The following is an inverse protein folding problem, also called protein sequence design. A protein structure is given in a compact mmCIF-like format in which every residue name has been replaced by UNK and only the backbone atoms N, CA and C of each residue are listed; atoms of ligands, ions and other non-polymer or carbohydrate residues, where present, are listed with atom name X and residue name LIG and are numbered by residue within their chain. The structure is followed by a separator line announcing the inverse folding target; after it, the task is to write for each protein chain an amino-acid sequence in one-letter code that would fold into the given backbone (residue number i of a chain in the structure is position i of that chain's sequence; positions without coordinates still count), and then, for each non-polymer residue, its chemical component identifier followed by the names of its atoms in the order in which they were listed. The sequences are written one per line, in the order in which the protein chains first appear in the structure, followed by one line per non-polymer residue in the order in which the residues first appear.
data_IF_880578610088
#
_entry.id   IF_880578610088
#
_cell.length_a   1.000
_cell.length_b   1.000
_cell.length_c   1.000
_cell.angle_alpha   90.00
_cell.angle_beta   90.00
_cell.angle_gamma   90.00
#
_symmetry.space_group_name_H-M   'P 1'
#
loop_
_entity.id
_entity.type
_entity.pdbx_description
1 polymer ?
#
# COMPACT_ATOMS: atom_id res chain seq x y z
N UNK A 1 66.80 -12.03 -9.14
CA UNK A 1 65.29 -13.23 -9.82
C UNK A 1 64.30 -11.83 -10.97
N UNK A 2 63.78 -12.43 -12.19
CA UNK A 2 63.24 -11.65 -12.81
C UNK A 2 61.98 -11.22 -12.46
N UNK A 3 61.84 -9.70 -12.39
CA UNK A 3 60.26 -9.49 -11.61
C UNK A 3 59.20 -10.27 -12.90
N UNK A 4 58.44 -10.90 -12.41
CA UNK A 4 57.30 -11.29 -13.05
C UNK A 4 56.51 -9.79 -13.52
N UNK A 5 56.69 -10.09 -15.51
CA UNK A 5 55.84 -9.12 -16.18
C UNK A 5 54.30 -9.35 -15.58
N UNK A 6 53.77 -8.21 -15.19
CA UNK A 6 52.18 -8.53 -14.99
C UNK A 6 51.57 -8.95 -16.21
N UNK A 7 50.96 -9.84 -16.79
CA UNK A 7 49.96 -11.00 -17.96
C UNK A 7 48.88 -9.10 -18.10
N UNK A 8 49.50 -8.74 -19.52
CA UNK A 8 48.32 -7.76 -19.93
C UNK A 8 46.87 -8.39 -19.59
N UNK A 9 46.21 -9.56 -19.94
CA UNK A 9 45.24 -9.73 -20.28
C UNK A 9 44.92 -9.31 -18.64
N UNK A 10 45.28 -9.84 -17.70
CA UNK A 10 44.87 -9.40 -16.05
C UNK A 10 44.33 -8.05 -16.54
N UNK A 11 45.34 -7.16 -16.38
CA UNK A 11 45.20 -5.60 -16.32
C UNK A 11 43.92 -5.30 -16.86
N UNK A 12 43.54 -5.50 -18.19
CA UNK A 12 42.33 -5.27 -19.14
C UNK A 12 41.42 -6.11 -18.55
N UNK A 13 41.36 -7.13 -17.77
CA UNK A 13 40.09 -7.82 -16.75
C UNK A 13 39.77 -6.90 -15.73
N UNK A 14 40.42 -6.30 -15.06
CA UNK A 14 40.81 -5.80 -14.07
C UNK A 14 39.53 -4.22 -14.61
N UNK A 15 40.16 -3.97 -15.34
CA UNK A 15 39.22 -2.37 -15.99
C UNK A 15 37.80 -2.76 -16.38
N UNK A 16 37.82 -3.79 -17.05
CA UNK A 16 36.53 -4.25 -17.54
C UNK A 16 35.53 -4.51 -15.98
N UNK A 17 36.22 -4.66 -15.47
CA UNK A 17 35.18 -5.76 -13.55
C UNK A 17 35.07 -3.87 -13.28
N UNK A 18 35.87 -3.34 -13.21
CA UNK A 18 35.67 -1.72 -12.20
C UNK A 18 34.66 -0.97 -13.23
N UNK A 19 34.86 -0.84 -14.57
CA UNK A 19 33.80 -0.64 -15.41
C UNK A 19 32.46 -0.65 -15.09
N UNK A 20 32.29 -2.20 -15.28
CA UNK A 20 31.13 -3.28 -15.02
C UNK A 20 30.24 -2.73 -13.63
N UNK A 21 31.54 -2.61 -12.66
CA UNK A 21 30.85 -2.11 -11.50
C UNK A 21 30.19 -0.96 -11.49
N UNK A 22 31.19 0.13 -11.89
CA UNK A 22 30.52 1.29 -11.89
C UNK A 22 29.38 1.52 -12.57
N UNK A 23 29.34 0.86 -13.81
CA UNK A 23 28.07 1.09 -14.75
C UNK A 23 27.17 0.27 -14.00
N UNK A 24 26.85 -0.20 -13.09
CA UNK A 24 26.47 -0.68 -12.44
C UNK A 24 25.60 -0.03 -11.29
N UNK A 25 26.54 0.57 -10.68
CA UNK A 25 26.23 1.25 -9.42
C UNK A 25 25.57 2.69 -9.80
N UNK A 26 26.13 3.31 -11.04
CA UNK A 26 25.35 4.33 -11.58
C UNK A 26 24.04 4.08 -12.09
N UNK A 27 23.85 2.74 -12.76
CA UNK A 27 22.33 2.33 -13.04
C UNK A 27 21.36 2.63 -12.17
N UNK A 28 22.06 2.10 -10.82
CA UNK A 28 21.48 1.39 -9.56
C UNK A 28 20.63 2.67 -9.09
N UNK A 29 21.40 3.80 -9.02
CA UNK A 29 21.74 5.17 -8.79
C UNK A 29 20.63 5.67 -9.41
N UNK A 30 20.56 5.85 -11.10
CA UNK A 30 19.66 6.36 -11.71
C UNK A 30 18.04 5.64 -11.10
N UNK A 31 18.02 4.54 -11.17
CA UNK A 31 16.65 3.77 -11.16
C UNK A 31 16.53 3.89 -9.90
N UNK A 32 16.80 4.41 -9.04
CA UNK A 32 16.56 4.94 -7.23
C UNK A 32 15.77 6.50 -7.94
N UNK A 33 16.38 6.90 -8.24
CA UNK A 33 15.96 8.52 -8.85
C UNK A 33 14.44 8.36 -9.31
N UNK A 34 14.31 8.07 -10.15
CA UNK A 34 13.86 7.34 -11.21
C UNK A 34 11.91 6.79 -10.42
N UNK A 35 12.60 5.81 -9.30
CA UNK A 35 11.42 4.92 -8.58
C UNK A 35 11.18 6.03 -6.96
N UNK A 36 11.97 7.11 -7.19
CA UNK A 36 11.59 8.50 -5.96
C UNK A 36 10.37 8.84 -7.03
N UNK A 37 10.21 9.73 -8.17
CA UNK A 37 10.11 10.28 -8.65
C UNK A 37 8.54 9.67 -8.79
N UNK A 38 8.53 8.80 -9.27
CA UNK A 38 7.20 7.64 -9.69
C UNK A 38 6.41 7.61 -8.25
N UNK A 39 6.99 7.49 -7.28
CA UNK A 39 6.64 7.19 -5.92
C UNK A 39 6.08 8.55 -5.42
N UNK A 40 6.83 9.63 -5.73
CA UNK A 40 6.35 11.08 -5.48
C UNK A 40 4.88 11.29 -6.31
N UNK A 41 4.93 11.18 -7.31
CA UNK A 41 3.40 11.12 -8.08
C UNK A 41 2.19 10.53 -7.44
N UNK A 42 2.70 8.97 -7.35
CA UNK A 42 1.59 8.22 -7.01
C UNK A 42 1.16 8.97 -5.46
N UNK A 43 1.93 9.48 -4.60
CA UNK A 43 1.46 10.16 -3.51
C UNK A 43 1.17 11.53 -3.51
N UNK A 44 1.25 12.00 -4.32
CA UNK A 44 0.61 13.50 -4.69
C UNK A 44 -0.66 13.17 -5.19
N UNK A 45 -1.27 12.13 -6.01
CA UNK A 45 -1.82 11.74 -6.61
C UNK A 45 -3.18 11.41 -5.50
N UNK A 46 -2.75 10.36 -4.95
CA UNK A 46 -3.79 10.12 -3.53
C UNK A 46 -3.45 11.01 -2.16
N UNK A 47 -3.40 12.23 -2.14
CA UNK A 47 -3.36 13.18 -1.65
C UNK A 47 -4.34 14.21 -2.43
N UNK A 48 -4.21 14.37 -3.40
CA UNK A 48 -5.76 15.44 -3.99
C UNK A 48 -6.57 14.82 -4.41
N UNK A 49 -6.67 13.25 -4.39
CA UNK A 49 -7.99 12.66 -4.28
C UNK A 49 -8.41 12.80 -2.77
N UNK A 50 -7.18 12.40 -1.79
CA UNK A 50 -8.32 12.78 -0.19
C UNK A 50 -9.00 13.99 0.33
N UNK A 51 -7.80 14.71 -0.54
CA UNK A 51 -8.32 16.21 -0.12
C UNK A 51 -9.69 16.85 -0.94
N UNK A 52 -9.92 16.61 -2.03
CA UNK A 52 -10.75 17.00 -2.93
C UNK A 52 -12.01 16.73 -2.17
N UNK A 53 -13.38 17.26 -2.81
CA UNK A 53 -14.62 17.28 -2.14
C UNK A 53 -15.07 16.20 -2.28
N UNK A 54 -15.88 15.67 -1.15
CA UNK A 54 -16.62 14.41 -1.44
C UNK A 54 -17.50 13.98 -2.22
N UNK A 55 -17.48 13.69 -3.50
CA UNK A 55 -18.38 13.34 -4.31
C UNK A 55 -19.72 12.25 -4.26
N UNK A 56 -20.92 12.13 -5.32
CA UNK A 56 -21.94 11.65 -4.42
C UNK A 56 -21.78 9.78 -5.39
N UNK A 57 -22.26 9.17 -4.35
CA UNK A 57 -21.81 7.73 -4.45
C UNK A 57 -21.56 6.88 -6.40
N UNK A 58 -22.95 7.95 -7.05
CA UNK A 58 -22.86 8.06 -8.00
C UNK A 58 -22.06 7.98 -9.43
N UNK A 59 -21.03 9.18 -8.91
CA UNK A 59 -19.98 9.64 -9.49
C UNK A 59 -18.77 8.41 -9.67
N UNK A 60 -18.70 7.94 -8.23
CA UNK A 60 -17.74 6.77 -8.28
C UNK A 60 -18.27 5.23 -8.99
N UNK A 61 -19.54 4.97 -9.25
CA UNK A 61 -19.88 4.38 -10.02
C UNK A 61 -19.34 4.21 -11.29
N UNK A 62 -20.20 5.32 -12.15
CA UNK A 62 -19.85 6.08 -13.47
C UNK A 62 -18.24 5.76 -13.80
N UNK A 63 -17.49 6.04 -12.56
CA UNK A 63 -16.16 6.12 -13.38
C UNK A 63 -15.53 4.46 -12.77
N UNK A 64 -15.87 3.69 -11.84
CA UNK A 64 -15.86 2.41 -11.56
C UNK A 64 -16.10 1.58 -13.07
N UNK A 65 -17.52 1.74 -13.65
CA UNK A 65 -18.11 1.39 -14.82
C UNK A 65 -17.38 1.42 -16.24
N UNK A 66 -16.68 2.04 -16.06
CA UNK A 66 -15.73 2.81 -17.27
C UNK A 66 -14.29 2.25 -16.95
N UNK A 67 -14.24 1.45 -16.35
CA UNK A 67 -12.62 1.21 -16.42
C UNK A 67 -11.65 2.47 -15.29
N UNK A 68 -12.44 3.80 -14.69
CA UNK A 68 -11.37 4.58 -14.03
C UNK A 68 -10.64 3.92 -12.56
N UNK A 69 -10.15 4.99 -12.37
CA UNK A 69 -9.55 4.68 -10.95
C UNK A 69 -9.93 5.29 -10.02
N UNK A 70 -10.77 4.91 -9.09
CA UNK A 70 -11.82 5.30 -8.03
C UNK A 70 -10.58 5.04 -6.76
N UNK A 71 -9.83 4.99 -6.63
CA UNK A 71 -9.21 4.77 -5.69
C UNK A 71 -8.51 5.86 -4.63
N UNK A 72 -8.86 6.26 -3.36
CA UNK A 72 -9.02 7.10 -2.50
C UNK A 72 -9.46 8.11 -2.85
N UNK A 73 -11.01 8.71 -3.66
CA UNK A 73 -11.56 9.40 -4.41
C UNK A 73 -12.55 9.61 -2.55
N UNK A 74 -12.76 10.20 -2.14
CA UNK A 74 -13.78 10.80 -1.11
C UNK A 74 -15.61 11.04 -1.59
N UNK A 75 -16.12 10.23 -0.88
CA UNK A 75 -17.38 9.83 -1.46
C UNK A 75 -18.56 9.78 -0.98
N UNK A 76 -19.36 9.93 -0.96
CA UNK A 76 -20.84 10.13 0.37
C UNK A 76 -21.60 8.99 0.10
N UNK A 77 -22.44 8.18 0.32
CA UNK A 77 -22.57 7.05 0.42
C UNK A 77 -24.32 7.30 1.40
N UNK A 78 -25.74 7.26 1.22
CA UNK A 78 -26.70 6.83 2.31
C UNK A 78 -27.49 5.70 2.33
N UNK A 79 -27.52 4.96 3.09
CA UNK A 79 -28.77 3.58 3.63
C UNK A 79 -28.80 3.27 4.50
N UNK A 80 -29.18 1.98 4.87
CA UNK A 80 -29.60 1.19 6.05
C UNK A 80 -27.95 0.06 6.26
N UNK A 81 -26.92 0.21 7.22
CA UNK A 81 -26.63 -0.70 7.62
C UNK A 81 -27.01 -2.36 7.88
N UNK A 82 -26.66 -3.75 7.64
CA UNK A 82 -27.23 -4.65 7.82
C UNK A 82 -26.45 -4.92 8.66
N UNK A 83 -26.53 -4.76 9.60
CA UNK A 83 -25.37 -4.93 11.22
C UNK A 83 -25.49 -6.44 11.41
N UNK A 84 -26.22 -7.17 11.09
CA UNK A 84 -26.21 -8.73 11.18
C UNK A 84 -25.90 -9.71 10.00
N UNK A 85 -25.05 -8.74 8.96
CA UNK A 85 -24.12 -9.29 8.00
C UNK A 85 -22.87 -8.92 8.05
N UNK A 86 -22.25 -8.35 8.89
CA UNK A 86 -20.92 -8.12 8.97
C UNK A 86 -20.05 -9.19 8.48
N UNK A 87 -18.55 -8.03 7.81
CA UNK A 87 -17.44 -8.92 7.82
C UNK A 87 -15.95 -8.73 8.80
N UNK A 88 -15.62 -9.35 9.18
CA UNK A 88 -14.32 -9.18 10.24
C UNK A 88 -13.33 -9.42 9.28
N UNK A 89 -12.40 -8.32 8.82
CA UNK A 89 -11.14 -8.27 8.57
C UNK A 89 -9.89 -8.24 9.16
N UNK A 90 -9.12 -9.51 9.47
CA UNK A 90 -8.38 -9.53 10.47
C UNK A 90 -7.16 -8.10 9.93
N UNK A 91 -7.13 -7.39 11.65
CA UNK A 91 -6.28 -6.13 10.85
C UNK A 91 -5.19 -5.52 12.34
N UNK A 92 -4.21 -4.86 12.41
CA UNK A 92 -3.78 -4.08 13.53
C UNK A 92 -4.15 -2.87 13.13
N UNK A 93 -4.39 -2.22 14.43
CA UNK A 93 -4.79 -0.64 14.46
C UNK A 93 -4.21 -0.69 15.64
N UNK A 94 -3.06 0.40 15.78
CA UNK A 94 -2.33 1.39 17.14
C UNK A 94 -1.73 0.46 17.90
N UNK A 95 -0.67 -0.56 17.39
CA UNK A 95 -0.22 -1.64 17.26
C UNK A 95 -1.64 -3.08 18.55
N UNK A 96 -2.75 -2.69 18.70
CA UNK A 96 -3.41 -3.83 18.78
C UNK A 96 -4.10 -4.54 17.67
N UNK A 97 -4.08 -5.94 17.54
CA UNK A 97 -4.62 -7.04 16.66
C UNK A 97 -6.33 -6.92 16.99
N UNK A 98 -6.94 -6.51 16.01
CA UNK A 98 -8.41 -6.93 16.09
C UNK A 98 -8.84 -6.98 14.80
N UNK A 99 -10.19 -6.58 14.41
CA UNK A 99 -10.63 -6.51 12.63
C UNK A 99 -11.48 -5.27 12.66
N UNK A 100 -11.09 -5.00 11.11
CA UNK A 100 -11.87 -4.18 10.84
C UNK A 100 -13.00 -4.56 10.07
N UNK A 101 -14.31 -3.41 10.49
CA UNK A 101 -15.49 -3.93 10.59
C UNK A 101 -16.16 -3.78 8.97
N UNK A 102 -16.54 -4.97 8.11
CA UNK A 102 -16.99 -4.02 7.07
C UNK A 102 -18.58 -4.82 7.13
N UNK A 103 -19.25 -3.67 7.56
CA UNK A 103 -20.81 -3.76 7.20
C UNK A 103 -21.47 -3.55 5.85
N UNK A 104 -22.59 -4.51 5.33
CA UNK A 104 -23.50 -4.06 3.75
C UNK A 104 -24.09 -2.80 4.59
N UNK A 105 -24.46 -1.80 3.50
CA UNK A 105 -25.27 -0.51 3.62
C UNK A 105 -26.17 -0.92 2.11
N UNK A 106 -27.28 -1.22 3.06
CA UNK A 106 -28.40 -1.21 1.59
C UNK A 106 -28.82 0.40 1.26
N UNK A 107 -28.97 0.47 0.10
CA UNK A 107 -28.86 2.00 -0.61
C UNK A 107 -30.61 1.69 -0.94
N UNK A 108 -31.29 2.56 -1.39
CA UNK A 108 -32.59 3.02 -1.28
C UNK A 108 -33.14 2.39 -2.91
N UNK A 109 -32.07 1.83 -3.64
CA UNK A 109 -32.55 1.20 -4.81
C UNK A 109 -32.32 -0.45 -4.43
N UNK A 110 -32.32 -0.64 -3.69
CA UNK A 110 -31.70 -2.13 -3.11
C UNK A 110 -30.93 -2.91 -3.37
N UNK A 111 -29.78 -2.02 -3.85
CA UNK A 111 -28.11 -2.61 -4.35
C UNK A 111 -27.57 -2.40 -2.37
N UNK A 112 -26.63 -2.94 -2.73
CA UNK A 112 -25.51 -3.29 -1.41
C UNK A 112 -24.12 -2.35 -1.71
N UNK A 113 -23.84 -1.53 -0.52
CA UNK A 113 -22.56 -1.35 -0.68
C UNK A 113 -21.69 -1.97 0.48
N UNK A 114 -20.21 -2.43 0.26
CA UNK A 114 -19.79 -2.64 1.88
C UNK A 114 -19.15 -1.55 2.06
N UNK A 115 -19.26 -1.10 3.38
CA UNK A 115 -18.30 -0.06 4.07
C UNK A 115 -17.47 -0.85 5.37
N UNK A 116 -16.12 -0.31 5.28
CA UNK A 116 -15.44 -0.35 6.27
C UNK A 116 -15.91 0.50 7.30
N UNK A 117 -16.60 0.41 8.61
CA UNK A 117 -16.67 0.94 9.53
C UNK A 117 -15.69 1.38 10.49
N UNK A 118 -14.68 0.70 9.97
CA UNK A 118 -13.42 0.68 11.32
C UNK A 118 -13.16 -0.15 12.14
N UNK A 119 -12.29 -0.29 13.30
CA UNK A 119 -11.39 -0.97 13.94
C UNK A 119 -11.62 -1.20 15.32
N UNK A 120 -12.33 -2.77 15.58
CA UNK A 120 -12.39 -3.13 16.95
C UNK A 120 -11.73 -4.26 17.68
N UNK A 121 -11.01 -4.20 18.86
CA UNK A 121 -9.99 -5.28 19.34
C UNK A 121 -10.75 -6.74 19.32
N UNK A 122 -10.02 -7.72 19.33
CA UNK A 122 -10.18 -8.91 19.20
C UNK A 122 -11.66 -9.42 20.52
N UNK A 123 -11.51 -8.86 21.39
CA UNK A 123 -13.12 -8.97 22.16
C UNK A 123 -14.20 -8.66 22.45
N UNK A 124 -14.13 -7.28 20.92
CA UNK A 124 -15.27 -6.82 20.85
C UNK A 124 -15.64 -7.33 19.49
N UNK A 125 -14.99 -8.52 18.41
CA UNK A 125 -15.07 -8.87 17.40
C UNK A 125 -17.14 -9.20 17.25
N UNK A 126 -17.57 -10.47 17.84
CA UNK A 126 -18.83 -9.76 17.74
C UNK A 126 -19.66 -9.01 18.38
N UNK A 127 -20.34 -8.52 17.09
CA UNK A 127 -21.59 -7.13 16.90
C UNK A 127 -22.44 -7.42 18.49
N UNK A 128 -22.65 -8.13 19.42
CA UNK A 128 -23.22 -8.53 20.58
C UNK A 128 -22.60 -7.18 21.79
N UNK A 129 -21.04 -7.83 21.48
CA UNK A 129 -20.67 -7.06 22.39
C UNK A 129 -20.39 -5.61 22.44
N UNK A 130 -20.96 -5.20 21.34
CA UNK A 130 -20.73 -3.71 20.93
C UNK A 130 -22.29 -3.11 20.39
N UNK A 131 -23.38 -3.64 20.58
CA UNK A 131 -24.85 -3.68 20.50
C UNK A 131 -24.95 -2.16 20.37
N UNK A 132 -24.74 -1.18 21.41
CA UNK A 132 -24.68 0.51 21.54
C UNK A 132 -24.00 1.06 20.03
N UNK A 133 -22.74 0.42 19.33
CA UNK A 133 -22.43 0.90 18.36
C UNK A 133 -23.18 0.35 17.05
N UNK A 134 -23.87 -0.25 16.84
CA UNK A 134 -24.65 -1.03 16.10
C UNK A 134 -25.91 0.41 15.64
N UNK A 135 -25.52 1.11 14.93
CA UNK A 135 -26.75 2.39 14.14
C UNK A 135 -27.55 1.45 13.44
N UNK A 136 -28.75 1.49 13.46
CA UNK A 136 -29.95 1.20 13.15
C UNK A 136 -30.70 2.23 12.03
N UNK A 137 -30.77 3.19 12.11
CA UNK A 137 -31.15 4.20 11.48
C UNK A 137 -30.75 4.64 9.82
N UNK A 138 -31.18 5.30 8.87
CA UNK A 138 -30.65 5.71 7.70
C UNK A 138 -29.13 6.38 8.06
N UNK A 139 -27.93 5.98 7.56
CA UNK A 139 -26.79 6.38 8.09
C UNK A 139 -26.45 7.25 6.67
N UNK A 140 -25.69 8.57 6.30
CA UNK A 140 -24.91 9.08 5.61
C UNK A 140 -23.86 8.37 5.78
N UNK A 141 -22.59 8.18 4.79
CA UNK A 141 -21.38 7.37 5.72
C UNK A 141 -20.50 8.70 4.59
N UNK A 142 -19.80 9.06 4.85
CA UNK A 142 -18.24 10.02 4.01
C UNK A 142 -17.20 8.90 4.17
N UNK A 143 -16.51 8.44 3.14
CA UNK A 143 -15.54 7.72 3.45
C UNK A 143 -14.40 7.90 1.49
N UNK A 144 -13.25 6.60 1.72
CA UNK A 144 -12.82 6.92 0.73
C UNK A 144 -13.34 5.29 -0.12
N UNK A 145 -13.36 5.66 -1.79
CA UNK A 145 -13.61 4.48 -2.42
C UNK A 145 -12.67 3.67 -2.79
N UNK A 146 -12.79 2.55 -2.58
CA UNK A 146 -11.39 1.44 -2.85
C UNK A 146 -12.27 0.22 -3.75
N UNK A 147 -10.76 0.15 -5.02
CA UNK A 147 -11.73 -1.12 -5.83
C UNK A 147 -11.79 -2.50 -5.07
N UNK A 148 -13.06 -3.41 -5.82
CA UNK A 148 -12.57 -4.81 -5.63
C UNK A 148 -11.67 -5.13 -6.12
N UNK A 149 -10.63 -5.67 -5.27
CA UNK A 149 -9.59 -6.77 -5.75
C UNK A 149 -9.92 -8.13 -6.75
N UNK A 150 -8.88 -7.90 -7.46
CA UNK A 150 -9.01 -8.90 -8.79
C UNK A 150 -8.94 -10.41 -8.50
N UNK A 151 -8.17 -10.73 -7.43
CA UNK A 151 -7.85 -11.79 -7.10
C UNK A 151 -7.00 -11.33 -5.40
N UNK A 152 -6.76 -12.67 -4.99
CA UNK A 152 -5.79 -12.91 -3.66
C UNK A 152 -4.52 -12.49 -4.08
N UNK A 153 -4.33 -11.88 -3.38
CA UNK A 153 -3.07 -11.15 -2.93
C UNK A 153 -1.80 -12.33 -2.82
N UNK A 154 -0.47 -11.94 -3.50
CA UNK A 154 0.08 -13.29 -3.31
C UNK A 154 0.73 -13.15 -1.78
N UNK A 155 0.71 -14.20 -1.09
CA UNK A 155 1.04 -14.35 0.13
C UNK A 155 0.17 -14.15 1.45
N UNK A 156 -0.96 -14.20 0.96
CA UNK A 156 -2.25 -14.11 1.58
C UNK A 156 -2.67 -15.24 2.35
N UNK A 157 -3.06 -15.78 3.38
CA UNK A 157 -3.60 -16.89 3.39
C UNK A 157 -5.27 -16.34 3.06
N UNK A 158 -5.71 -18.19 2.55
CA UNK A 158 -7.28 -18.18 2.32
C UNK A 158 -8.23 -17.69 3.55
N UNK A 159 -9.33 -16.71 3.24
CA UNK A 159 -10.54 -16.35 4.30
C UNK A 159 -10.67 -17.57 4.95
N UNK A 160 -10.89 -17.48 6.27
CA UNK A 160 -11.49 -18.78 7.01
C UNK A 160 -13.24 -18.07 7.15
N UNK A 161 -14.14 -18.53 6.37
CA UNK A 161 -15.62 -18.57 6.47
C UNK A 161 -16.58 -19.23 7.11
N UNK A 162 -15.82 -19.75 7.90
CA UNK A 162 -16.73 -20.62 8.88
C UNK A 162 -16.50 -20.15 10.35
N UNK A 163 -15.10 -19.28 10.22
CA UNK A 163 -15.28 -18.27 11.55
C UNK A 163 -15.56 -16.76 11.65
N UNK A 164 -15.89 -16.78 10.03
CA UNK A 164 -16.60 -14.89 9.60
C UNK A 164 -14.92 -14.04 9.88
N UNK A 165 -13.86 -14.54 9.31
CA UNK A 165 -12.53 -14.33 9.38
C UNK A 165 -12.07 -14.00 7.73
N UNK A 166 -11.82 -12.91 7.42
CA UNK A 166 -11.36 -12.54 6.23
C UNK A 166 -9.28 -11.88 6.43
N UNK A 167 -8.93 -12.27 5.45
CA UNK A 167 -7.61 -12.10 5.79
C UNK A 167 -6.94 -10.86 4.39
N UNK A 168 -7.67 -11.07 3.32
CA UNK A 168 -7.95 -10.39 2.62
C UNK A 168 -9.55 -9.82 1.88
N UNK A 169 -9.53 -8.81 1.23
CA UNK A 169 -10.76 -8.23 1.15
C UNK A 169 -11.45 -8.98 -0.31
N UNK A 170 -11.99 -10.26 -0.15
CA UNK A 170 -12.75 -10.58 -1.63
C UNK A 170 -14.10 -10.34 -1.38
N UNK A 171 -14.12 -9.44 -2.25
CA UNK A 171 -15.59 -9.01 -2.17
C UNK A 171 -16.35 -9.95 -2.40
N UNK A 172 -16.57 -10.68 -3.17
CA UNK A 172 -16.95 -12.08 -3.70
C UNK A 172 -17.48 -13.07 -2.43
N UNK A 173 -16.60 -13.35 -1.72
CA UNK A 173 -17.05 -14.14 -0.58
C UNK A 173 -17.78 -13.42 0.45
N UNK A 174 -17.44 -12.25 0.74
CA UNK A 174 -17.88 -11.43 1.79
C UNK A 174 -19.61 -11.66 1.40
N UNK A 175 -19.74 -11.71 -0.59
CA UNK A 175 -21.42 -11.68 -0.35
C UNK A 175 -21.79 -12.69 -0.37
N UNK A 176 -20.82 -13.85 -0.50
CA UNK A 176 -21.89 -15.00 -0.47
C UNK A 176 -22.02 -15.84 0.53
N UNK A 177 -21.11 -15.44 1.13
CA UNK A 177 -21.45 -16.29 3.29
C UNK A 177 -21.99 -15.16 3.58
N UNK A 178 -22.77 -14.51 3.02
CA UNK A 178 -24.05 -13.49 3.55
C UNK A 178 -25.25 -13.74 3.18
N UNK A 179 -25.52 -14.03 1.71
CA UNK A 179 -26.33 -14.80 1.07
C UNK A 179 -27.06 -13.40 0.71
N UNK A 180 -25.73 -12.67 0.43
CA UNK A 180 -26.21 -11.36 -0.79
C UNK A 180 -26.08 -11.63 -2.33
N UNK A 181 -26.96 -10.96 -2.96
CA UNK A 181 -26.92 -11.68 -4.52
C UNK A 181 -26.21 -10.67 -5.06
N UNK A 182 -24.44 -11.63 -5.71
CA UNK A 182 -23.84 -10.51 -6.40
C UNK A 182 -23.65 -9.51 -7.52
N UNK A 183 -25.31 -9.21 -7.93
CA UNK A 183 -25.53 -8.26 -8.98
C UNK A 183 -25.90 -7.32 -8.38
N UNK A 184 -26.70 -7.63 -7.05
CA UNK A 184 -26.84 -6.55 -6.58
C UNK A 184 -25.47 -5.69 -5.40
N UNK A 185 -24.18 -6.33 -5.75
CA UNK A 185 -23.44 -5.44 -5.09
C UNK A 185 -22.34 -4.49 -5.70
N UNK A 186 -21.90 -3.52 -4.94
CA UNK A 186 -21.56 -2.57 -5.93
C UNK A 186 -20.17 -3.24 -5.92
N UNK A 187 -19.34 -3.03 -6.90
CA UNK A 187 -18.16 -3.51 -7.21
C UNK A 187 -16.55 -2.82 -6.54
N UNK A 188 -16.97 -2.15 -5.41
CA UNK A 188 -15.68 -1.78 -4.55
C UNK A 188 -16.26 -1.40 -3.37
N UNK A 189 -15.41 -1.20 -2.70
CA UNK A 189 -15.92 -1.04 -0.70
C UNK A 189 -16.12 0.79 -0.44
N UNK A 190 -16.04 0.97 0.48
CA UNK A 190 -16.10 2.47 1.13
C UNK A 190 -15.55 2.46 2.17
N UNK A 191 -14.26 2.79 2.29
CA UNK A 191 -13.30 3.15 3.91
C UNK A 191 -14.08 3.95 4.41
N UNK A 192 -15.08 4.33 5.83
CA UNK A 192 -15.78 5.73 6.52
C UNK A 192 -14.19 5.90 7.12
N UNK A 193 -14.79 7.46 6.77
CA UNK A 193 -14.05 8.23 7.67
C UNK A 193 -14.04 8.17 9.23
N UNK A 194 -13.08 9.46 10.33
CA UNK A 194 -12.88 9.70 11.28
C UNK A 194 -14.17 9.76 12.06
N UNK A 195 -15.36 9.72 11.37
CA UNK A 195 -16.52 9.91 11.92
C UNK A 195 -16.93 9.26 13.40
N UNK A 196 -16.91 10.20 14.08
CA UNK A 196 -16.91 9.22 15.47
C UNK A 196 -18.32 7.89 15.14
N UNK A 197 -18.04 6.71 15.28
CA UNK A 197 -19.25 6.55 16.48
C UNK A 197 -19.63 6.78 17.73
N UNK A 198 -21.12 6.98 17.71
CA UNK A 198 -21.84 7.65 19.01
C UNK A 198 -20.92 6.63 20.08
N UNK A 199 -20.65 5.41 20.24
CA UNK A 199 -20.58 4.34 21.26
C UNK A 199 -18.78 4.11 21.28
N UNK A 200 -18.61 4.70 20.55
CA UNK A 200 -17.08 4.41 20.44
C UNK A 200 -15.88 3.69 19.47
N UNK A 201 -17.36 2.65 19.45
CA UNK A 201 -16.60 1.30 18.46
C UNK A 201 -17.91 1.04 17.41
N UNK A 202 -17.28 0.81 15.69
CA UNK A 202 -15.83 0.38 15.93
C UNK A 202 -14.71 2.23 15.35
N UNK A 203 -14.03 2.24 15.66
CA UNK A 203 -13.01 3.18 14.90
C UNK A 203 -13.06 3.52 13.63
N UNK A 204 -13.47 4.45 13.27
CA UNK A 204 -13.72 4.90 11.74
C UNK A 204 -11.92 5.65 11.52
N UNK A 205 -12.13 5.47 10.03
CA UNK A 205 -10.65 6.47 9.71
C UNK A 205 -9.60 5.67 9.87
N UNK A 206 -9.57 4.27 10.07
CA UNK A 206 -8.36 3.08 9.51
C UNK A 206 -7.84 2.93 8.93
N UNK A 207 -7.93 3.53 7.56
CA UNK A 207 -7.39 3.24 6.11
C UNK A 207 -5.86 4.33 6.41
N UNK A 208 -4.91 4.36 6.89
CA UNK A 208 -3.86 5.15 6.65
C UNK A 208 -2.80 4.80 5.13
N UNK A 209 -2.67 5.56 4.33
CA UNK A 209 -2.04 5.65 3.86
C UNK A 209 -0.32 6.09 3.78
N UNK A 210 0.43 5.24 4.20
CA UNK A 210 1.50 5.56 4.48
C UNK A 210 2.35 4.44 4.07
N UNK A 211 3.33 5.12 2.60
CA UNK A 211 4.06 4.34 2.14
C UNK A 211 5.37 5.00 2.16
N UNK A 212 6.26 4.05 2.93
CA UNK A 212 7.49 4.73 3.24
C UNK A 212 8.26 4.97 1.97
N UNK A 213 8.93 6.12 1.60
CA UNK A 213 9.86 6.69 0.67
C UNK A 213 11.51 6.62 0.40
N UNK A 214 12.30 5.73 1.03
CA UNK A 214 13.00 5.37 0.96
C UNK A 214 14.25 5.46 0.09
N UNK A 215 13.71 5.79 -1.16
CA UNK A 215 14.97 5.69 -2.79
C UNK A 215 15.54 6.83 -2.55
N UNK A 216 15.79 8.10 -2.04
CA UNK A 216 16.44 9.07 -1.95
C UNK A 216 17.68 8.91 -0.64
N UNK A 217 17.30 7.76 -0.20
CA UNK A 217 19.09 7.56 0.70
C UNK A 217 19.24 6.25 0.22
N UNK A 218 18.76 5.56 -0.81
CA UNK A 218 19.10 4.51 -1.82
C UNK A 218 20.08 5.02 -2.89
N UNK A 219 19.40 6.09 -3.57
CA UNK A 219 20.19 6.72 -4.78
C UNK A 219 21.66 7.29 -4.09
N UNK A 220 21.91 7.99 -3.24
CA UNK A 220 22.61 8.29 -2.20
C UNK A 220 23.65 7.48 -1.83
N UNK A 221 23.53 6.66 -1.51
CA UNK A 221 24.44 5.13 -1.47
C UNK A 221 24.92 4.74 -2.59
N UNK A 222 24.00 4.68 -3.71
CA UNK A 222 24.68 4.13 -4.76
C UNK A 222 25.34 4.88 -5.19
N UNK A 223 25.12 6.06 -5.53
CA UNK A 223 25.98 7.30 -6.18
C UNK A 223 27.38 7.73 -5.52
N UNK A 224 27.25 7.54 -3.67
CA UNK A 224 28.55 7.23 -3.01
C UNK A 224 29.36 6.27 -3.06
N UNK A 225 28.51 5.42 -3.49
CA UNK A 225 29.62 3.84 -3.73
C UNK A 225 30.28 3.73 -5.03
N UNK A 226 29.68 4.29 -6.01
CA UNK A 226 30.47 4.74 -7.32
C UNK A 226 31.39 5.94 -7.11
N UNK A 227 31.01 6.70 -6.61
CA UNK A 227 32.23 7.82 -6.17
C UNK A 227 33.38 7.39 -5.56
N UNK A 228 33.13 6.76 -4.51
CA UNK A 228 34.06 5.69 -3.69
C UNK A 228 35.00 4.73 -4.30
N UNK A 229 34.67 4.47 -5.56
CA UNK A 229 35.00 3.36 -6.61
C UNK A 229 35.85 4.04 -7.90
N UNK A 230 35.48 5.34 -7.81
CA UNK A 230 36.43 5.94 -8.42
C UNK A 230 37.53 6.60 -7.88
N UNK A 231 37.21 7.21 -6.98
CA UNK A 231 37.99 7.94 -5.86
C UNK A 231 39.57 6.63 -5.50
N UNK A 232 39.12 5.43 -5.46
CA UNK A 232 40.13 4.60 -4.90
C UNK A 232 40.96 3.85 -6.26
N UNK A 233 40.15 3.86 -7.36
CA UNK A 233 40.68 4.06 -8.60
C UNK A 233 42.18 4.63 -9.00
N UNK A 234 41.26 5.76 -9.01
CA UNK A 234 42.42 7.55 -8.85
C UNK A 234 43.76 7.31 -8.51
N UNK A 235 43.31 7.43 -6.67
CA UNK A 235 44.33 7.07 -5.90
C UNK A 235 45.23 6.05 -6.21
N UNK A 236 44.73 4.83 -6.27
CA UNK A 236 45.74 3.81 -6.53
C UNK A 236 46.57 4.00 -8.15
N UNK A 237 46.14 4.37 -9.22
CA UNK A 237 46.75 4.57 -10.41
C UNK A 237 47.70 5.72 -9.87
N UNK A 238 47.40 6.97 -9.25
CA UNK A 238 48.42 8.54 -8.53
C UNK A 238 49.42 7.54 -8.08
N UNK A 239 49.10 6.16 -6.77
CA UNK A 239 50.25 5.73 -6.17
C UNK A 239 51.02 5.26 -7.09
N UNK A 240 50.45 4.31 -8.56
CA UNK A 240 51.27 3.72 -9.13
C UNK A 240 52.02 4.42 -9.88
N UNK A 241 51.44 5.96 -10.10
CA UNK A 241 52.96 6.38 -10.97
C UNK A 241 53.74 7.61 -10.49
N UNK A 242 53.63 7.96 -8.77
CA UNK A 242 54.50 8.27 -8.29
C UNK A 242 55.08 7.46 -7.21
N UNK A 243 55.87 6.38 -6.90
CA UNK A 243 56.33 5.43 -5.79
C UNK A 243 56.66 6.49 -5.11
N UNK A 244 56.85 6.44 -3.53
CA UNK A 244 57.56 7.05 -2.53
C UNK A 244 58.79 6.79 -3.22
N UNK A 245 60.09 8.26 -2.70
CA UNK A 245 61.27 7.88 -2.51
C UNK A 245 61.73 6.89 -1.47
N UNK A 246 62.25 5.82 -1.21
CA UNK A 246 62.70 4.91 -0.02
C UNK A 246 63.72 5.88 0.87
N UNK A 247 62.97 6.11 1.84
CA UNK A 247 63.75 6.55 3.53
C UNK A 247 64.99 5.35 3.56
N UNK A 248 66.02 5.79 3.27
CA UNK A 248 67.04 5.07 3.91
C UNK A 248 67.69 5.05 5.40
#
# INVERSE_FOLDING_TARGET
MPARRANPFWQFGKVLILLVALGILLALGTWQVERLHWKEGLLADIAERQAAAPVPLSTIEAMAASGGDIEYRVVTATGRYLNNKERHFFATFDGASGFDIYTPLQLADGRYLFVNRGFVPYDAKEPEMRMQGQLTDEQTVTGLARAKLAGQPSGMPDNDLAKNIFYWKDLDAMADSDGLPRDKVLPFFVDADKTPNPQGLPIGGVTIVDLPNNHLQYAVTWYGLAAALVAIVAISWWRKRHPGTPTQ
#
